data_IF_154979068804
#
_entry.id   IF_154979068804
#
_cell.length_a   1.000
_cell.length_b   1.000
_cell.length_c   1.000
_cell.angle_alpha   90.00
_cell.angle_beta   90.00
_cell.angle_gamma   90.00
#
_symmetry.space_group_name_H-M   'P 1'
#
loop_
_entity.id
_entity.type
_entity.pdbx_description
1 polymer ?
#
# COMPACT_ATOMS: atom_id res chain seq x y z
N UNK A 1 -41.65 5.41 -8.35
CA UNK A 1 -42.14 4.98 -7.47
C UNK A 1 -40.51 4.33 -6.78
N UNK A 2 -39.57 4.19 -7.68
CA UNK A 2 -38.44 3.95 -6.64
C UNK A 2 -37.43 4.66 -5.80
N UNK A 3 -37.54 5.93 -6.45
CA UNK A 3 -37.22 7.01 -5.59
C UNK A 3 -37.46 7.59 -4.12
N UNK A 4 -38.90 6.96 -4.09
CA UNK A 4 -39.47 7.18 -2.72
C UNK A 4 -39.06 6.01 -1.58
N UNK A 5 -39.13 5.11 -1.79
CA UNK A 5 -38.39 3.96 -1.25
C UNK A 5 -37.06 4.26 -0.90
N UNK A 6 -36.37 4.82 -1.89
CA UNK A 6 -34.85 4.77 -1.45
C UNK A 6 -34.82 5.97 -0.88
N UNK A 7 -35.73 7.13 -0.34
CA UNK A 7 -35.82 8.30 0.75
C UNK A 7 -35.99 7.62 2.06
N UNK A 8 -36.83 6.44 2.28
CA UNK A 8 -37.15 6.34 3.43
C UNK A 8 -36.36 5.03 3.87
N UNK A 9 -35.69 4.16 3.17
CA UNK A 9 -34.39 3.57 3.49
C UNK A 9 -33.24 4.45 4.00
N UNK A 10 -33.15 5.33 3.47
CA UNK A 10 -32.09 6.51 3.59
C UNK A 10 -32.76 7.02 5.19
N UNK A 11 -33.49 7.32 5.76
CA UNK A 11 -34.44 7.74 7.02
C UNK A 11 -33.88 6.93 7.69
N UNK A 12 -34.53 5.40 7.82
CA UNK A 12 -34.22 4.56 8.63
C UNK A 12 -32.41 4.17 9.21
N UNK A 13 -31.99 4.32 8.01
CA UNK A 13 -30.49 4.08 8.13
C UNK A 13 -29.78 5.48 9.07
N UNK A 14 -30.64 6.50 9.07
CA UNK A 14 -29.64 7.41 9.52
C UNK A 14 -30.26 7.11 10.97
N UNK A 15 -31.64 7.15 11.06
CA UNK A 15 -32.46 7.04 12.78
C UNK A 15 -31.50 6.05 13.09
N UNK A 16 -30.96 4.91 12.75
CA UNK A 16 -30.19 3.39 13.11
C UNK A 16 -28.67 4.08 13.21
N UNK A 17 -28.09 4.78 12.68
CA UNK A 17 -26.95 5.80 12.97
C UNK A 17 -27.10 7.00 14.55
N UNK A 18 -28.07 7.22 14.56
CA UNK A 18 -28.27 8.13 15.37
C UNK A 18 -29.02 7.59 16.65
N UNK A 19 -29.14 6.32 16.46
CA UNK A 19 -29.43 5.58 17.63
C UNK A 19 -28.55 4.59 18.73
N UNK A 20 -27.73 4.47 17.68
CA UNK A 20 -25.84 4.19 17.90
C UNK A 20 -24.97 5.17 18.65
N UNK A 21 -25.33 6.55 18.49
CA UNK A 21 -24.87 7.11 19.34
C UNK A 21 -25.70 7.63 20.46
N UNK A 22 -26.69 7.57 20.81
CA UNK A 22 -27.72 8.03 21.56
C UNK A 22 -28.88 6.61 21.71
N UNK A 23 -28.21 5.70 23.22
CA UNK A 23 -29.37 4.80 23.35
C UNK A 23 -31.41 5.33 23.74
N UNK A 24 -31.42 6.53 23.82
CA UNK A 24 -32.98 6.98 24.02
C UNK A 24 -33.49 6.61 22.72
N UNK A 25 -32.72 6.81 21.51
CA UNK A 25 -33.64 6.84 20.33
C UNK A 25 -34.05 5.35 19.74
N UNK A 26 -33.33 4.09 20.32
CA UNK A 26 -33.60 3.19 20.36
C UNK A 26 -34.73 2.77 20.88
N UNK A 27 -35.64 3.16 21.38
CA UNK A 27 -36.79 3.15 21.43
C UNK A 27 -37.93 3.42 20.42
N UNK A 28 -37.09 3.82 19.62
CA UNK A 28 -38.31 4.19 18.15
C UNK A 28 -38.21 3.09 17.08
N UNK A 29 -37.13 2.05 17.47
CA UNK A 29 -36.69 0.39 16.90
C UNK A 29 -38.03 -0.24 17.45
N UNK A 30 -39.17 -0.09 18.25
CA UNK A 30 -40.13 -0.95 18.79
C UNK A 30 -41.04 -1.06 17.89
N UNK A 31 -41.20 -2.60 17.55
CA UNK A 31 -42.58 -2.78 17.31
C UNK A 31 -44.05 -2.08 17.46
N UNK A 32 -44.21 -1.86 18.72
CA UNK A 32 -45.21 -1.45 19.14
C UNK A 32 -45.00 0.32 18.52
N UNK A 33 -44.30 0.74 18.00
CA UNK A 33 -44.40 2.23 17.63
C UNK A 33 -44.89 2.60 16.03
N UNK A 34 -46.19 3.03 16.11
CA UNK A 34 -46.42 2.76 15.17
C UNK A 34 -46.06 3.83 13.60
N UNK A 35 -44.98 4.57 14.38
CA UNK A 35 -43.92 5.27 12.95
C UNK A 35 -43.39 4.53 12.63
N UNK A 36 -42.41 4.15 13.18
CA UNK A 36 -41.33 2.89 12.41
C UNK A 36 -42.21 2.03 11.55
N UNK A 37 -43.70 1.18 12.02
CA UNK A 37 -43.41 0.62 11.36
C UNK A 37 -44.58 0.99 9.99
N UNK A 38 -45.24 2.56 9.92
CA UNK A 38 -44.97 2.91 8.96
C UNK A 38 -44.20 3.23 7.62
N UNK A 39 -43.10 3.96 8.36
CA UNK A 39 -41.66 4.29 7.41
C UNK A 39 -41.34 2.40 7.21
N UNK A 40 -41.34 1.61 7.66
CA UNK A 40 -40.81 0.43 7.19
C UNK A 40 -42.05 -0.24 5.99
N UNK A 41 -43.15 0.32 5.97
CA UNK A 41 -44.02 -0.16 5.03
C UNK A 41 -44.21 0.54 3.82
N UNK A 42 -43.34 1.93 3.86
CA UNK A 42 -43.07 3.33 2.75
C UNK A 42 -42.16 2.55 2.03
N UNK A 43 -41.06 2.05 3.01
CA UNK A 43 -39.90 1.42 2.57
C UNK A 43 -39.79 -0.08 1.54
N UNK A 44 -40.78 -0.11 1.50
CA UNK A 44 -41.02 -1.78 1.43
C UNK A 44 -40.17 -2.55 2.47
N UNK A 45 -39.88 -2.72 3.21
CA UNK A 45 -39.04 -3.47 4.30
C UNK A 45 -40.07 -4.04 5.21
N UNK A 46 -39.55 -5.15 5.90
CA UNK A 46 -40.56 -5.85 6.66
C UNK A 46 -39.90 -4.80 8.20
N UNK A 47 -40.78 -4.52 9.07
CA UNK A 47 -40.87 -4.01 10.37
C UNK A 47 -39.98 -5.11 11.20
N UNK A 48 -40.26 -6.18 11.33
CA UNK A 48 -39.56 -7.16 12.15
C UNK A 48 -38.50 -7.42 11.15
N UNK A 49 -38.58 -7.93 10.21
CA UNK A 49 -36.70 -8.14 10.04
C UNK A 49 -35.65 -7.02 10.11
N UNK A 50 -36.02 -5.28 10.31
CA UNK A 50 -35.73 -4.01 10.16
C UNK A 50 -35.35 -4.01 12.13
N UNK A 51 -36.40 -4.56 12.62
CA UNK A 51 -35.87 -4.27 13.86
C UNK A 51 -34.98 -5.58 15.02
N UNK A 52 -34.87 -6.20 14.35
CA UNK A 52 -34.35 -7.57 14.68
C UNK A 52 -32.67 -6.97 14.03
N UNK A 53 -32.49 -6.60 13.43
CA UNK A 53 -31.25 -6.47 12.89
C UNK A 53 -30.57 -4.63 13.25
N UNK A 54 -31.83 -3.67 13.27
CA UNK A 54 -31.20 -2.91 14.31
C UNK A 54 -31.03 -3.28 16.06
N UNK A 55 -31.48 -4.36 16.64
CA UNK A 55 -31.40 -5.05 17.62
C UNK A 55 -29.88 -5.76 17.67
N UNK A 56 -29.58 -6.05 17.03
CA UNK A 56 -28.35 -6.58 16.80
C UNK A 56 -27.22 -6.05 16.39
N UNK A 57 -27.88 -5.01 15.41
CA UNK A 57 -26.44 -3.88 15.53
C UNK A 57 -26.08 -3.24 16.92
N UNK A 58 -27.43 -2.55 17.93
CA UNK A 58 -27.10 -1.61 19.17
C UNK A 58 -26.03 -2.80 20.19
N UNK A 59 -26.55 -4.50 20.44
CA UNK A 59 -25.70 -5.34 21.14
C UNK A 59 -24.25 -5.40 20.85
N UNK A 60 -24.10 -5.13 19.48
CA UNK A 60 -23.04 -5.88 18.84
C UNK A 60 -21.94 -4.32 19.45
N UNK A 61 -22.58 -3.33 18.96
CA UNK A 61 -21.94 -1.47 19.43
C UNK A 61 -22.05 -2.03 20.52
N UNK A 62 -22.75 -2.43 21.75
CA UNK A 62 -22.64 -2.70 23.07
C UNK A 62 -21.48 -3.54 23.86
N UNK A 63 -21.49 -4.24 23.01
CA UNK A 63 -20.26 -5.20 23.15
C UNK A 63 -19.29 -4.53 22.34
N UNK A 64 -19.22 -4.11 21.66
CA UNK A 64 -17.63 -3.55 21.26
C UNK A 64 -17.39 -1.96 22.44
N UNK A 65 -18.51 -1.13 22.92
CA UNK A 65 -17.88 -0.51 24.14
C UNK A 65 -17.72 -1.28 25.23
N UNK A 66 -17.56 -2.24 25.76
CA UNK A 66 -17.71 -2.90 26.88
C UNK A 66 -16.20 -3.70 26.74
N UNK A 67 -16.03 -3.96 25.69
CA UNK A 67 -14.65 -4.61 25.60
C UNK A 67 -13.41 -3.64 25.43
N UNK A 68 -13.64 -2.25 25.48
CA UNK A 68 -12.85 -1.06 25.29
C UNK A 68 -11.94 -1.42 24.04
N UNK A 69 -11.98 -2.10 22.99
CA UNK A 69 -11.20 -2.45 21.96
C UNK A 69 -12.22 -1.28 20.84
N UNK A 70 -11.22 0.04 20.86
CA UNK A 70 -11.71 1.27 19.81
C UNK A 70 -11.71 0.17 18.58
N UNK A 71 -12.62 -0.36 18.02
CA UNK A 71 -13.08 -0.89 16.50
C UNK A 71 -12.40 0.34 15.99
N UNK A 72 -11.39 0.18 15.35
CA UNK A 72 -10.42 0.85 14.46
C UNK A 72 -12.04 1.22 13.12
N UNK A 73 -12.56 2.07 12.27
CA UNK A 73 -13.23 2.05 11.45
C UNK A 73 -12.35 0.97 10.56
N UNK A 74 -13.14 -0.36 10.52
CA UNK A 74 -12.34 -1.05 8.87
C UNK A 74 -12.99 0.11 7.93
N UNK A 75 -12.28 1.00 7.51
CA UNK A 75 -12.39 1.51 5.91
C UNK A 75 -12.14 0.03 5.30
N UNK A 76 -12.67 -0.27 4.92
CA UNK A 76 -12.79 -1.34 3.88
C UNK A 76 -11.93 -0.67 2.65
N UNK A 77 -10.51 -0.30 2.52
CA UNK A 77 -9.86 0.44 1.51
C UNK A 77 -10.16 -0.59 0.65
N UNK A 78 -10.80 -0.10 -0.28
CA UNK A 78 -10.92 -0.50 -1.53
C UNK A 78 -10.33 0.31 -2.77
N UNK A 79 -9.04 -0.27 -2.55
CA UNK A 79 -8.02 0.11 -3.14
C UNK A 79 -8.47 -0.41 -4.58
N UNK A 80 -7.84 0.21 -5.83
CA UNK A 80 -7.83 0.12 -7.07
C UNK A 80 -7.86 -1.99 -6.75
N UNK A 81 -8.58 -2.40 -7.72
CA UNK A 81 -8.49 -3.45 -7.96
C UNK A 81 -6.96 -4.12 -8.67
N UNK A 82 -6.20 -4.88 -8.34
CA UNK A 82 -4.94 -5.31 -9.12
C UNK A 82 -5.37 -5.50 -10.46
N UNK A 83 -4.28 -4.76 -11.01
CA UNK A 83 -4.37 -5.04 -12.70
C UNK A 83 -3.87 -6.49 -12.95
N UNK A 84 -4.50 -7.26 -13.61
CA UNK A 84 -3.64 -8.40 -14.55
C UNK A 84 -2.52 -8.44 -15.72
N UNK A 85 -1.86 -9.08 -15.96
CA UNK A 85 -0.84 -9.06 -16.23
C UNK A 85 -0.57 -10.51 -17.15
N UNK A 86 -1.33 -10.49 -18.37
CA UNK A 86 -1.00 -11.57 -19.28
C UNK A 86 0.23 -11.52 -20.31
N UNK A 87 1.35 -12.83 -19.49
CA UNK A 87 2.90 -12.90 -20.36
C UNK A 87 2.92 -14.76 -20.42
N UNK A 88 3.06 -14.85 -21.79
CA UNK A 88 3.22 -16.27 -22.12
C UNK A 88 2.06 -17.09 -21.97
N UNK A 89 0.75 -16.65 -21.96
CA UNK A 89 -0.77 -17.25 -21.64
C UNK A 89 -0.55 -17.24 -20.16
N UNK A 90 0.09 -16.71 -19.23
CA UNK A 90 -0.62 -16.89 -18.01
C UNK A 90 -0.73 -15.57 -17.31
N UNK A 91 -1.76 -14.93 -16.92
CA UNK A 91 -2.72 -14.24 -16.30
C UNK A 91 -1.78 -13.66 -14.83
N UNK A 92 -1.39 -13.12 -14.74
CA UNK A 92 -1.21 -12.84 -13.20
C UNK A 92 -0.57 -11.44 -12.52
N UNK A 93 -0.71 -11.11 -11.42
CA UNK A 93 -0.90 -9.77 -11.19
C UNK A 93 1.03 -9.34 -11.02
N UNK A 94 1.27 -7.95 -10.55
CA UNK A 94 2.66 -7.96 -10.30
C UNK A 94 2.80 -8.59 -8.87
N UNK A 95 2.39 -9.02 -7.77
CA UNK A 95 2.37 -9.49 -6.90
C UNK A 95 3.07 -10.95 -6.93
N UNK A 96 1.58 -11.62 -7.98
CA UNK A 96 2.12 -13.02 -8.18
C UNK A 96 3.18 -13.28 -9.06
N UNK A 97 3.08 -12.41 -9.80
CA UNK A 97 4.85 -12.75 -11.06
C UNK A 97 6.04 -12.45 -10.08
N UNK A 98 6.23 -11.58 -9.07
CA UNK A 98 7.38 -11.27 -8.14
C UNK A 98 7.07 -12.81 -7.17
N UNK A 99 6.39 -13.28 -6.72
CA UNK A 99 6.34 -14.55 -6.01
C UNK A 99 6.69 -15.43 -7.12
N UNK A 100 6.03 -15.62 -8.23
CA UNK A 100 6.59 -16.79 -9.29
C UNK A 100 8.31 -16.58 -9.42
N UNK A 101 8.81 -15.45 -9.28
CA UNK A 101 10.08 -14.96 -9.87
C UNK A 101 11.01 -15.35 -8.62
N UNK A 102 10.39 -15.22 -7.23
CA UNK A 102 11.26 -15.26 -6.06
C UNK A 102 11.86 -13.93 -5.72
N UNK A 103 11.74 -12.69 -6.47
CA UNK A 103 12.06 -11.26 -5.97
C UNK A 103 10.85 -11.17 -5.39
N UNK A 104 11.44 -9.75 -4.99
CA UNK A 104 10.57 -8.87 -4.29
C UNK A 104 9.67 -7.94 -4.88
N UNK A 105 8.42 -7.56 -4.82
CA UNK A 105 7.69 -6.70 -5.66
C UNK A 105 8.13 -5.09 -5.45
N UNK A 106 8.71 -4.48 -4.90
CA UNK A 106 9.39 -3.57 -5.05
C UNK A 106 10.59 -3.60 -6.02
N UNK A 107 11.63 -4.56 -6.05
CA UNK A 107 12.90 -5.00 -7.61
C UNK A 107 11.72 -5.36 -8.83
N UNK A 108 10.35 -5.94 -8.73
CA UNK A 108 9.71 -6.20 -10.19
C UNK A 108 9.41 -4.25 -10.38
N UNK A 109 8.39 -3.66 -9.30
CA UNK A 109 8.19 -2.25 -9.48
C UNK A 109 9.39 -1.53 -10.18
N UNK A 110 10.35 -1.54 -9.97
CA UNK A 110 11.98 -0.84 -9.76
C UNK A 110 12.05 -0.67 -11.33
N UNK A 111 12.03 -2.09 -11.12
CA UNK A 111 12.58 -2.54 -13.33
C UNK A 111 11.20 -1.89 -14.50
N UNK A 112 9.79 -2.05 -13.60
CA UNK A 112 9.47 -1.27 -14.75
C UNK A 112 9.03 0.25 -14.40
N UNK A 113 9.70 0.95 -13.57
CA UNK A 113 10.00 2.47 -13.28
C UNK A 113 11.45 2.57 -14.77
N UNK A 114 12.04 1.64 -14.61
CA UNK A 114 13.78 1.76 -15.18
C UNK A 114 12.81 2.28 -16.98
N UNK A 115 11.63 1.70 -17.17
CA UNK A 115 10.99 2.01 -18.70
C UNK A 115 10.97 0.75 -19.55
N UNK A 116 11.10 -0.52 -18.71
CA UNK A 116 11.08 -1.58 -19.04
C UNK A 116 9.55 -2.43 -19.43
N UNK A 117 9.61 -3.41 -20.30
CA UNK A 117 7.65 -3.92 -20.13
C UNK A 117 8.00 -5.14 -19.09
N UNK A 118 6.70 -5.60 -18.90
CA UNK A 118 6.38 -6.29 -18.17
C UNK A 118 7.07 -7.31 -18.06
N UNK A 119 6.77 -8.02 -19.29
CA UNK A 119 7.57 -9.48 -19.80
C UNK A 119 9.26 -9.58 -20.13
N UNK A 120 10.14 -7.96 -20.27
CA UNK A 120 11.43 -8.38 -19.81
C UNK A 120 11.88 -8.24 -18.42
N UNK A 121 11.00 -6.86 -17.60
CA UNK A 121 11.14 -7.12 -15.97
C UNK A 121 11.03 -8.64 -15.77
N UNK A 122 9.78 -9.24 -15.94
CA UNK A 122 9.65 -10.63 -15.91
C UNK A 122 10.80 -12.26 -16.11
N UNK A 123 11.53 -11.45 -17.73
CA UNK A 123 12.62 -12.42 -17.95
C UNK A 123 13.91 -12.00 -17.32
N UNK A 124 14.22 -10.94 -16.35
CA UNK A 124 15.49 -10.53 -16.01
C UNK A 124 15.30 -12.09 -14.62
N UNK A 125 14.67 -12.80 -14.79
CA UNK A 125 14.90 -13.32 -13.14
C UNK A 125 14.84 -13.18 -11.51
N UNK A 126 15.46 -13.89 -10.85
CA UNK A 126 15.53 -14.01 -9.57
C UNK A 126 16.21 -13.55 -8.96
N UNK A 127 16.64 -13.12 -7.71
CA UNK A 127 17.74 -12.15 -6.95
C UNK A 127 19.14 -12.48 -7.64
N UNK A 128 20.05 -12.36 -8.49
CA UNK A 128 21.28 -12.35 -8.10
C UNK A 128 21.50 -12.42 -7.21
N UNK A 129 22.55 -13.59 -6.85
CA UNK A 129 23.12 -13.59 -5.12
C UNK A 129 23.86 -12.55 -4.88
N UNK A 130 23.36 -11.81 -3.37
CA UNK A 130 24.20 -10.85 -3.06
C UNK A 130 25.01 -11.39 -2.81
N UNK A 131 26.39 -11.09 -3.78
CA UNK A 131 27.58 -11.62 -3.14
C UNK A 131 27.91 -10.84 -1.41
N UNK A 132 27.71 -11.83 -0.35
CA UNK A 132 27.75 -11.23 0.91
C UNK A 132 28.90 -10.01 1.13
N UNK A 133 28.25 -8.70 1.78
CA UNK A 133 28.61 -7.89 1.58
C UNK A 133 29.71 -7.93 2.77
N UNK A 134 31.31 -8.06 1.93
CA UNK A 134 32.03 -8.70 2.68
C UNK A 134 33.39 -9.43 1.28
N UNK A 135 33.20 -9.65 0.06
CA UNK A 135 33.21 -10.26 -0.53
C UNK A 135 33.75 -9.76 -2.13
N UNK A 136 34.92 -9.32 -2.56
CA UNK A 136 34.97 -8.76 -3.49
C UNK A 136 35.03 -6.83 -3.78
N UNK A 137 35.82 -6.32 -3.33
CA UNK A 137 36.60 -4.94 -3.71
C UNK A 137 38.04 -5.55 -3.88
N UNK A 138 38.62 -6.39 -4.85
CA UNK A 138 40.04 -5.92 -5.32
C UNK A 138 41.02 -6.48 -4.80
N UNK A 139 41.03 -7.67 -3.86
CA UNK A 139 42.00 -8.17 -3.61
C UNK A 139 41.69 -9.71 -3.26
N UNK A 140 42.79 -10.62 -4.26
CA UNK A 140 42.90 -12.26 -4.16
C UNK A 140 43.13 -12.58 -2.68
N UNK A 141 42.03 -13.46 -1.91
CA UNK A 141 42.61 -13.89 -0.72
C UNK A 141 43.56 -14.86 -0.63
N UNK A 142 44.63 -14.89 -2.08
CA UNK A 142 45.78 -15.95 -1.88
C UNK A 142 46.80 -15.36 -1.81
N UNK A 143 47.57 -14.40 -1.34
CA UNK A 143 48.04 -13.39 -1.18
C UNK A 143 48.87 -14.35 0.39
N UNK A 144 50.09 -14.37 0.33
CA UNK A 144 50.83 -14.95 1.92
C UNK A 144 50.66 -13.79 2.32
N UNK A 145 50.85 -13.73 3.79
CA UNK A 145 51.47 -12.06 3.99
C UNK A 145 52.95 -11.85 4.19
N UNK A 146 53.16 -11.30 2.81
CA UNK A 146 53.89 -10.75 2.59
C UNK A 146 54.83 -9.61 2.99
N UNK A 147 55.91 -9.61 3.51
CA UNK A 147 57.10 -8.92 3.86
C UNK A 147 56.88 -7.62 3.03
N UNK A 148 56.52 -6.47 3.68
CA UNK A 148 57.64 -5.55 3.52
C UNK A 148 57.15 -4.70 2.37
N UNK A 149 56.59 -4.06 2.12
CA UNK A 149 56.60 -2.73 1.28
C UNK A 149 57.29 -1.94 2.06
N UNK A 150 58.66 -1.88 2.33
CA UNK A 150 59.19 -0.36 2.53
C UNK A 150 58.88 0.51 1.57
N UNK A 151 57.70 1.66 2.22
CA UNK A 151 57.81 2.52 1.20
C UNK A 151 58.94 3.57 1.75
N UNK A 152 60.08 3.55 1.13
CA UNK A 152 61.09 4.35 1.41
C UNK A 152 61.29 5.55 0.72
N UNK A 153 61.38 6.44 1.33
CA UNK A 153 61.51 8.29 0.83
C UNK A 153 62.29 8.06 0.20
N UNK A 154 61.22 8.65 -0.84
CA UNK A 154 62.01 9.34 -2.37
C UNK A 154 60.83 10.58 -2.38
N UNK A 155 60.94 11.79 -1.88
CA UNK A 155 61.45 12.73 -2.76
C UNK A 155 61.61 12.64 -4.29
N UNK A 156 60.62 12.79 -4.86
CA UNK A 156 60.17 13.55 -6.34
C UNK A 156 59.67 14.79 -6.18
N UNK A 157 60.53 15.54 -6.76
CA UNK A 157 60.85 16.93 -6.91
C UNK A 157 59.40 17.29 -7.34
N UNK A 158 59.10 19.02 -6.51
CA UNK A 158 58.06 19.45 -7.23
C UNK A 158 58.41 19.93 -9.03
N UNK A 159 57.52 19.82 -9.81
CA UNK A 159 57.60 20.93 -11.03
C UNK A 159 57.11 22.29 -10.56
N UNK A 160 57.53 22.88 -10.88
CA UNK A 160 56.87 24.58 -11.14
C UNK A 160 56.39 24.71 -12.21
N UNK A 161 55.26 24.72 -12.31
CA UNK A 161 54.28 25.10 -13.18
C UNK A 161 54.35 26.21 -13.43
N UNK A 162 55.23 27.00 -14.26
CA UNK A 162 54.44 28.68 -14.85
C UNK A 162 53.67 28.49 -15.76
N UNK A 163 52.45 29.04 -15.73
CA UNK A 163 51.35 29.44 -16.95
C UNK A 163 51.81 30.83 -16.96
N UNK A 164 52.77 30.84 -18.21
CA UNK A 164 52.61 31.68 -19.00
C UNK A 164 51.61 32.26 -19.17
N UNK A 165 50.53 33.73 -18.84
CA UNK A 165 49.75 34.73 -19.35
C UNK A 165 50.84 35.18 -20.35
N UNK A 166 50.22 35.08 -21.86
CA UNK A 166 49.78 36.38 -22.85
C UNK A 166 49.15 36.39 -23.54
N UNK A 167 48.72 37.20 -24.58
CA UNK A 167 47.31 38.35 -24.40
C UNK A 167 46.96 38.14 -25.86
N UNK A 168 45.50 39.53 -25.77
CA UNK A 168 45.12 40.05 -26.79
C UNK A 168 45.48 39.46 -28.45
N UNK A 169 43.80 39.21 -29.14
CA UNK A 169 44.36 39.57 -30.65
C UNK A 169 42.53 40.50 -30.36
N UNK A 170 42.96 41.71 -30.93
CA UNK A 170 42.67 42.93 -31.31
C UNK A 170 42.05 43.14 -32.41
N UNK A 171 40.82 42.97 -33.23
CA UNK A 171 39.57 43.12 -33.80
C UNK A 171 40.53 44.11 -35.74
N UNK A 172 39.99 43.36 -36.09
CA UNK A 172 38.98 44.87 -37.30
C UNK A 172 37.68 44.87 -37.18
#
# INVERSE_FOLDING_TARGET
>A
MADATRLWVKVILQATQDALQDKRERDWFRLSNPDFVEVCNLAGLDPDDVAERATDAFSRADKAESTGVKIARQSKRTGPKPKLHTIDGQSKTYREWADHLGIGLATLMARLKDGRTVADAVAMGGPRRRTPAGDDRGVVANFPGASGTGGGSVAQERAQIEFSANPEKVVP
#
